data_IF_249814185341
#
_entry.id   IF_249814185341
#
_cell.length_a   1.000
_cell.length_b   1.000
_cell.length_c   1.000
_cell.angle_alpha   90.00
_cell.angle_beta   90.00
_cell.angle_gamma   90.00
#
_symmetry.space_group_name_H-M   'P 1'
#
loop_
_entity.id
_entity.type
_entity.pdbx_description
1 polymer ?
#
# COMPACT_ATOMS: atom_id res chain seq x y z
N UNK A 1 -12.31 14.95 -15.89
CA UNK A 1 -12.57 13.56 -16.41
C UNK A 1 -12.38 12.61 -15.14
N UNK A 2 -13.51 12.02 -14.77
CA UNK A 2 -13.14 11.12 -13.54
C UNK A 2 -12.18 9.96 -13.73
N UNK A 3 -11.12 9.95 -13.29
CA UNK A 3 -10.24 9.09 -13.40
C UNK A 3 -10.51 8.07 -12.37
N UNK A 4 -11.25 6.79 -13.21
CA UNK A 4 -11.74 5.62 -12.46
C UNK A 4 -11.08 4.81 -11.55
N UNK A 5 -10.07 5.42 -10.35
CA UNK A 5 -9.59 5.15 -9.55
C UNK A 5 -10.22 5.20 -7.94
N UNK A 6 -9.66 4.03 -7.40
CA UNK A 6 -10.58 4.20 -5.94
C UNK A 6 -10.44 5.67 -4.99
N UNK A 7 -11.13 5.89 -4.46
CA UNK A 7 -11.09 7.68 -3.27
C UNK A 7 -10.72 6.72 -2.17
N UNK A 8 -11.00 5.63 -1.92
CA UNK A 8 -10.72 5.22 -0.44
C UNK A 8 -9.42 3.97 -0.81
N UNK A 9 -9.23 3.82 0.50
CA UNK A 9 -8.29 2.42 1.09
C UNK A 9 -8.86 2.08 1.86
N UNK A 10 -9.37 0.24 2.05
CA UNK A 10 -9.77 -0.32 3.35
C UNK A 10 -9.04 -0.85 3.78
N UNK A 11 -8.27 -0.95 5.00
CA UNK A 11 -7.22 -1.60 5.86
C UNK A 11 -7.98 -1.85 7.12
N UNK A 12 -8.08 -3.08 7.55
CA UNK A 12 -8.46 -3.49 8.85
C UNK A 12 -7.07 -3.30 9.83
N UNK A 13 -7.89 -3.28 11.06
CA UNK A 13 -6.89 -2.47 12.62
C UNK A 13 -6.07 -3.38 12.56
N UNK A 14 -6.32 -4.85 12.08
CA UNK A 14 -5.23 -6.00 12.61
C UNK A 14 -4.13 -5.58 11.27
N UNK A 15 -4.32 -5.90 10.14
CA UNK A 15 -3.33 -5.55 9.09
C UNK A 15 -3.06 -3.56 9.26
N UNK A 16 -3.18 -2.99 9.63
CA UNK A 16 -2.35 -1.50 10.57
C UNK A 16 -1.69 -1.88 11.34
N UNK A 17 -2.12 -2.42 12.47
CA UNK A 17 -0.80 -2.77 13.41
C UNK A 17 0.48 -3.44 13.18
N UNK A 18 0.15 -4.53 11.61
CA UNK A 18 1.17 -5.49 11.43
C UNK A 18 1.81 -4.51 10.81
N UNK A 19 1.18 -4.04 9.64
CA UNK A 19 1.86 -2.79 9.04
C UNK A 19 3.10 -2.12 9.57
N UNK A 20 2.41 -1.16 10.84
CA UNK A 20 3.27 -0.35 11.50
C UNK A 20 4.44 -1.40 12.31
N UNK A 21 4.10 -2.01 12.95
CA UNK A 21 5.52 -3.00 13.23
C UNK A 21 6.31 -3.59 12.03
N UNK A 22 6.13 -3.69 10.99
CA UNK A 22 6.87 -3.82 10.22
C UNK A 22 7.83 -3.26 9.36
N UNK A 23 7.52 -2.04 9.36
CA UNK A 23 7.93 -0.69 9.07
C UNK A 23 8.84 -0.18 9.65
N UNK A 24 8.49 -0.07 11.21
CA UNK A 24 9.05 0.69 12.45
C UNK A 24 10.03 -0.51 12.44
N UNK A 25 10.27 -1.53 12.51
CA UNK A 25 11.11 -2.61 12.78
C UNK A 25 12.19 -2.14 12.37
N UNK A 26 12.51 -1.66 11.01
CA UNK A 26 13.45 -1.27 10.26
C UNK A 26 14.21 -0.32 10.95
N UNK A 27 13.89 0.31 11.57
CA UNK A 27 15.08 1.88 11.96
C UNK A 27 16.02 1.58 12.25
N UNK A 28 16.93 2.31 11.63
CA UNK A 28 16.59 4.01 11.25
C UNK A 28 16.05 3.49 9.52
N UNK A 29 16.68 2.60 9.07
CA UNK A 29 16.43 2.49 7.47
C UNK A 29 14.68 2.47 7.51
N UNK A 30 14.55 2.65 5.86
CA UNK A 30 13.17 2.71 5.07
C UNK A 30 12.97 1.03 5.57
N UNK A 31 11.54 0.86 6.33
CA UNK A 31 11.01 -0.26 6.13
C UNK A 31 10.28 -0.35 5.08
N UNK A 32 9.84 -1.72 4.32
CA UNK A 32 9.26 -1.93 3.33
C UNK A 32 8.31 -3.18 3.49
N UNK A 33 6.95 -3.12 2.46
CA UNK A 33 6.38 -4.33 2.16
C UNK A 33 5.29 -3.75 1.12
N UNK A 34 5.21 -5.57 0.80
CA UNK A 34 4.13 -5.58 -0.41
C UNK A 34 2.63 -5.33 0.29
N UNK A 35 1.61 -4.58 -0.34
CA UNK A 35 0.04 -4.69 -0.24
C UNK A 35 -0.49 -5.49 -1.13
N UNK A 36 -1.14 -6.79 -0.14
CA UNK A 36 -2.16 -7.58 -1.51
C UNK A 36 -3.60 -7.35 -0.54
N UNK A 37 -4.52 -7.64 -2.01
CA UNK A 37 -5.43 -7.40 -1.46
C UNK A 37 -6.51 -7.81 -2.74
N UNK A 38 -7.84 -6.99 -2.91
CA UNK A 38 -8.41 -7.48 -4.05
C UNK A 38 -8.30 -6.08 -4.83
N UNK A 39 -8.31 -6.05 -6.49
CA UNK A 39 -8.41 -5.05 -6.74
C UNK A 39 -9.94 -4.62 -7.34
N UNK A 40 -9.47 -2.98 -7.38
CA UNK A 40 -10.75 -3.11 -7.35
C UNK A 40 -11.51 -2.78 -8.72
N UNK A 41 -12.35 -3.61 -9.06
CA UNK A 41 -13.08 -4.55 -10.41
C UNK A 41 -13.96 -3.46 -11.00
N UNK A 42 -13.88 -2.04 -10.37
CA UNK A 42 -14.77 -1.48 -11.01
C UNK A 42 -14.29 -0.80 -12.23
N UNK A 43 -15.35 -1.73 -13.34
CA UNK A 43 -14.95 -0.78 -14.49
C UNK A 43 -14.37 0.46 -15.15
N UNK A 44 -14.08 1.05 -15.40
CA UNK A 44 -13.76 2.85 -15.56
C UNK A 44 -14.92 3.09 -16.41
N UNK A 45 -15.51 4.77 -15.77
CA UNK A 45 -15.37 5.17 -14.43
C UNK A 45 -15.26 4.20 -13.62
N UNK A 46 -14.67 4.02 -12.53
CA UNK A 46 -15.07 3.58 -11.16
C UNK A 46 -16.10 4.86 -10.46
N UNK A 47 -16.86 4.30 -9.43
CA UNK A 47 -18.05 5.60 -8.94
C UNK A 47 -17.01 5.91 -7.87
N UNK A 48 -17.57 7.34 -7.23
CA UNK A 48 -16.59 7.99 -7.14
C UNK A 48 -16.24 7.50 -5.37
N UNK A 49 -17.23 6.06 -4.76
CA UNK A 49 -16.96 5.72 -3.45
C UNK A 49 -16.45 4.27 -3.74
N UNK A 50 -15.35 4.04 -5.14
CA UNK A 50 -15.36 3.11 -5.23
C UNK A 50 -13.69 2.67 -4.40
N UNK A 51 -13.67 1.88 -3.71
CA UNK A 51 -12.36 1.33 -2.57
C UNK A 51 -11.92 0.20 -2.92
N UNK A 52 -10.26 0.40 -2.58
CA UNK A 52 -9.50 -0.90 -2.73
C UNK A 52 -9.34 -1.96 -1.33
N UNK A 53 -9.52 -3.01 -0.89
CA UNK A 53 -9.31 -3.21 0.40
C UNK A 53 -7.89 -3.98 0.17
N UNK A 54 -6.96 -3.78 1.20
CA UNK A 54 -6.13 -4.76 1.72
C UNK A 54 -6.20 -5.90 2.24
N UNK A 55 -5.95 -7.02 2.31
CA UNK A 55 -5.73 -8.23 3.04
C UNK A 55 -5.12 -8.62 3.67
N UNK A 56 -3.90 -8.24 3.50
CA UNK A 56 -2.65 -8.88 3.56
C UNK A 56 -1.60 -8.35 3.96
N UNK A 57 -0.64 -7.80 4.75
CA UNK A 57 0.61 -6.96 4.46
C UNK A 57 2.09 -7.92 4.09
N UNK A 58 2.79 -8.17 3.08
CA UNK A 58 3.95 -9.28 3.15
C UNK A 58 5.26 -8.22 3.31
N UNK A 59 5.79 -8.80 4.45
CA UNK A 59 6.66 -7.82 5.59
C UNK A 59 7.78 -8.43 3.97
N UNK A 60 8.90 -7.44 3.96
CA UNK A 60 9.82 -7.16 2.98
C UNK A 60 11.34 -6.60 3.71
N UNK A 61 12.98 -7.07 3.39
CA UNK A 61 13.92 -6.84 4.16
C UNK A 61 14.01 -5.21 2.60
N UNK A 62 14.84 -4.20 3.24
CA UNK A 62 15.09 -3.56 2.15
C UNK A 62 16.40 -3.56 1.78
N UNK A 63 16.58 -4.27 0.05
CA UNK A 63 17.95 -4.63 -0.76
C UNK A 63 18.10 -3.34 -1.24
N UNK A 64 17.78 -2.09 -0.65
CA UNK A 64 18.78 -1.35 -1.66
C UNK A 64 19.78 -1.27 -1.47
N UNK A 65 21.36 -1.30 -2.92
CA UNK A 65 22.07 -1.98 -3.05
C UNK A 65 23.36 -1.38 -1.79
N UNK A 66 23.15 0.60 -1.54
CA UNK A 66 23.62 0.87 -1.01
C UNK A 66 23.37 0.75 0.49
N UNK A 67 24.05 0.55 1.70
CA UNK A 67 23.04 0.09 2.78
C UNK A 67 23.40 1.75 3.72
N UNK A 68 23.96 2.98 3.46
CA UNK A 68 24.40 4.00 4.38
C UNK A 68 23.28 5.10 3.50
N UNK A 69 22.38 4.27 2.34
CA UNK A 69 21.18 5.06 1.60
C UNK A 69 19.70 4.75 2.32
N UNK A 70 20.18 3.46 3.01
CA UNK A 70 18.95 3.04 3.24
C UNK A 70 17.95 3.46 4.26
N UNK A 71 18.37 4.83 4.74
CA UNK A 71 17.47 5.88 5.57
C UNK A 71 16.49 6.49 4.81
N UNK A 72 16.62 7.10 3.17
CA UNK A 72 16.26 7.52 2.50
C UNK A 72 15.63 6.61 1.10
N UNK A 73 15.78 5.75 1.19
CA UNK A 73 15.69 4.69 0.21
C UNK A 73 15.43 3.48 0.31
N UNK A 74 14.52 2.72 -0.28
CA UNK A 74 14.02 1.44 -0.12
C UNK A 74 13.99 0.82 -1.43
N UNK A 75 14.45 -0.78 -1.66
CA UNK A 75 14.35 -1.24 -2.66
C UNK A 75 13.53 -2.90 -2.52
N UNK A 76 12.70 -3.43 -2.93
CA UNK A 76 12.23 -4.86 -2.66
C UNK A 76 12.85 -6.02 -3.59
N UNK A 77 13.30 -6.95 -2.85
CA UNK A 77 13.54 -8.16 -3.99
C UNK A 77 12.85 -8.48 -4.96
N UNK A 78 13.05 -8.26 -6.12
CA UNK A 78 11.93 -9.02 -6.94
C UNK A 78 11.53 -10.73 -6.97
N UNK A 79 11.96 -10.96 -6.17
CA UNK A 79 12.00 -12.75 -6.15
C UNK A 79 10.56 -12.59 -4.87
N UNK A 80 11.06 -11.79 -4.13
CA UNK A 80 9.81 -11.64 -2.85
C UNK A 80 8.61 -11.45 -3.24
N UNK A 81 8.55 -10.12 -4.64
CA UNK A 81 7.34 -9.56 -5.18
C UNK A 81 6.83 -10.99 -6.01
N UNK A 82 7.78 -12.01 -6.45
CA UNK A 82 7.34 -13.04 -7.05
C UNK A 82 6.25 -14.01 -7.02
N UNK A 83 6.80 -14.20 -5.00
CA UNK A 83 6.49 -14.88 -4.16
C UNK A 83 5.13 -14.43 -3.41
N UNK A 84 5.26 -13.39 -3.33
CA UNK A 84 3.85 -12.57 -3.18
C UNK A 84 2.55 -12.72 -4.08
N UNK A 85 2.99 -12.79 -5.01
CA UNK A 85 1.86 -12.38 -6.66
C UNK A 85 1.59 -14.15 -6.68
N UNK A 86 2.40 -15.02 -6.51
CA UNK A 86 1.86 -16.50 -6.33
C UNK A 86 0.81 -17.08 -5.00
N UNK A 87 1.60 -16.44 -3.77
CA UNK A 87 0.89 -16.75 -2.79
C UNK A 87 -0.85 -15.96 -3.06
N UNK A 88 -0.77 -14.39 -3.48
CA UNK A 88 -2.05 -13.98 -3.41
C UNK A 88 -2.85 -14.74 -4.73
N UNK A 89 -2.23 -15.05 -5.52
CA UNK A 89 -3.52 -15.70 -6.59
C UNK A 89 -3.88 -16.71 -6.09
N UNK A 90 -3.24 -17.75 -5.42
CA UNK A 90 -4.22 -19.11 -4.07
C UNK A 90 -5.17 -18.27 -3.53
N UNK A 91 -5.33 -16.95 -3.56
CA UNK A 91 -6.64 -16.15 -2.66
C UNK A 91 -7.22 -15.63 -3.41
N UNK A 92 -7.19 -15.45 -4.77
CA UNK A 92 -7.53 -14.52 -5.38
C UNK A 92 -6.87 -13.18 -5.25
N UNK A 93 -6.25 -12.99 -4.34
CA UNK A 93 -5.50 -11.45 -4.46
C UNK A 93 -5.00 -11.18 -5.41
N UNK A 94 -4.06 -9.53 -5.47
CA UNK A 94 -2.71 -9.33 -6.30
C UNK A 94 -2.17 -8.65 -5.45
N UNK A 95 -0.63 -8.25 -5.82
CA UNK A 95 0.20 -7.30 -5.18
C UNK A 95 -0.46 -5.61 -5.98
N UNK A 96 -1.16 -5.23 -5.12
CA UNK A 96 -1.74 -3.81 -5.35
C UNK A 96 -0.88 -2.58 -5.08
N UNK A 97 0.24 -2.88 -4.26
CA UNK A 97 1.14 -1.73 -4.53
C UNK A 97 2.20 -2.00 -3.31
N UNK A 98 3.31 -1.04 -2.79
CA UNK A 98 4.22 -0.83 -1.88
C UNK A 98 3.54 -0.18 -0.57
N UNK A 99 4.38 -0.96 0.59
CA UNK A 99 4.20 -0.25 1.71
C UNK A 99 5.60 0.34 2.10
N UNK A 100 6.32 1.67 2.73
CA UNK A 100 7.04 2.04 3.21
C UNK A 100 7.65 3.15 4.05
N UNK A 101 8.84 3.31 5.04
CA UNK A 101 8.75 4.45 5.95
C UNK A 101 9.65 5.43 5.59
N UNK A 102 9.27 6.58 6.03
CA UNK A 102 10.24 7.41 6.41
C UNK A 102 10.64 8.14 7.61
N UNK A 103 11.98 7.41 8.23
CA UNK A 103 12.25 7.42 9.38
C UNK A 103 12.48 8.63 9.88
N UNK A 104 12.69 9.78 8.84
CA UNK A 104 13.27 11.42 8.92
C UNK A 104 12.00 11.92 8.71
N UNK A 105 11.35 12.07 7.45
CA UNK A 105 10.46 13.24 7.30
C UNK A 105 8.75 12.37 7.11
N UNK A 106 8.40 13.33 6.79
CA UNK A 106 6.46 13.31 6.74
C UNK A 106 6.22 12.31 5.49
N UNK A 107 4.70 11.86 5.96
CA UNK A 107 4.51 10.52 5.04
C UNK A 107 4.39 11.05 3.68
N UNK A 108 4.72 11.50 2.66
CA UNK A 108 4.34 12.14 1.51
C UNK A 108 5.35 11.70 0.23
N UNK A 109 4.90 11.05 -0.46
CA UNK A 109 5.69 10.76 -1.71
C UNK A 109 7.20 11.45 -2.08
N UNK A 110 8.27 11.22 -2.26
CA UNK A 110 9.54 11.96 -2.00
C UNK A 110 9.84 11.54 -4.16
N UNK A 111 10.43 12.51 -4.20
CA UNK A 111 10.82 12.71 -5.96
C UNK A 111 11.41 11.44 -6.16
N UNK A 112 11.61 10.53 -5.35
CA UNK A 112 12.73 9.06 -5.55
C UNK A 112 11.52 8.01 -5.94
N UNK A 113 10.47 8.04 -4.72
CA UNK A 113 9.44 7.21 -4.74
C UNK A 113 8.72 7.37 -5.85
N UNK A 114 8.43 8.28 -6.53
CA UNK A 114 7.72 9.09 -7.67
C UNK A 114 8.40 8.56 -9.03
N UNK A 115 9.65 8.86 -8.81
CA UNK A 115 10.22 8.61 -9.88
C UNK A 115 10.67 6.53 -10.38
N UNK A 116 10.45 6.09 -9.42
CA UNK A 116 10.38 4.58 -8.98
C UNK A 116 9.87 3.71 -9.39
N UNK A 117 8.53 4.94 -8.98
CA UNK A 117 7.03 4.24 -9.16
C UNK A 117 6.47 3.53 -10.64
N UNK A 118 6.03 2.67 -10.88
CA UNK A 118 5.50 1.90 -12.44
C UNK A 118 3.59 2.22 -11.72
N UNK A 119 3.46 3.08 -12.38
CA UNK A 119 1.59 4.00 -12.47
C UNK A 119 1.21 2.83 -13.41
N UNK A 120 -0.41 2.94 -13.06
CA UNK A 120 -0.51 3.12 -11.76
C UNK A 120 -0.23 2.38 -10.65
N UNK A 121 -0.21 3.06 -9.08
CA UNK A 121 0.52 1.96 -8.08
C UNK A 121 -0.18 2.72 -7.03
N UNK A 122 -0.45 1.93 -5.91
CA UNK A 122 -0.67 2.08 -4.82
C UNK A 122 0.48 2.36 -3.79
N UNK A 123 0.28 3.12 -2.62
CA UNK A 123 1.63 3.62 -1.97
C UNK A 123 1.29 3.95 -0.80
N UNK A 124 1.55 3.42 0.68
CA UNK A 124 1.09 3.72 1.65
C UNK A 124 2.41 3.94 2.50
N UNK A 125 2.31 5.13 3.44
CA UNK A 125 4.16 5.97 3.98
C UNK A 125 3.58 6.11 5.11
N UNK A 126 4.84 5.26 5.89
CA UNK A 126 4.61 5.85 7.30
C UNK A 126 5.53 6.74 7.65
N UNK A 127 5.68 7.94 8.36
CA UNK A 127 6.53 8.98 8.46
C UNK A 127 6.80 9.14 10.01
N UNK A 128 7.59 10.35 10.02
CA UNK A 128 8.65 10.40 10.88
C UNK A 128 7.67 10.25 12.30
N UNK A 129 6.30 11.10 12.54
CA UNK A 129 5.75 11.26 13.56
C UNK A 129 5.00 10.45 13.76
N UNK A 130 5.07 9.24 12.73
CA UNK A 130 3.83 8.22 13.13
C UNK A 130 2.26 8.25 12.42
N UNK A 131 2.31 8.90 11.38
CA UNK A 131 1.39 9.32 10.41
C UNK A 131 1.29 8.42 9.53
N UNK A 132 0.36 7.45 9.27
CA UNK A 132 0.44 6.75 7.66
C UNK A 132 -0.69 7.14 6.64
N UNK A 133 0.20 7.28 5.64
CA UNK A 133 -0.85 7.79 4.75
C UNK A 133 -1.04 7.15 3.49
N UNK A 134 -1.87 7.36 2.66
CA UNK A 134 -2.20 6.20 1.49
C UNK A 134 -1.97 7.29 0.05
N UNK A 135 -1.09 6.76 -0.83
CA UNK A 135 -1.05 7.77 -1.85
C UNK A 135 -1.61 6.91 -3.59
N UNK A 136 -2.20 7.38 -3.77
CA UNK A 136 -2.09 6.44 -5.55
C UNK A 136 -1.78 7.66 -6.52
N UNK A 137 -0.42 6.75 -7.43
CA UNK A 137 0.48 7.30 -8.25
C UNK A 137 -0.51 6.91 -9.79
N UNK A 138 -0.40 8.33 -10.48
CA UNK A 138 -0.87 8.33 -11.95
C UNK A 138 0.21 8.67 -12.89
N UNK A 139 -0.07 8.41 -13.96
CA UNK A 139 0.66 8.56 -15.02
C UNK A 139 0.62 10.11 -15.27
N UNK A 140 1.15 11.04 -15.65
CA UNK A 140 1.79 12.66 -15.62
C UNK A 140 0.52 12.63 -17.09
N UNK A 141 -0.20 12.99 -17.24
CA UNK A 141 -1.28 13.26 -18.16
C UNK A 141 -0.78 14.68 -19.62
N UNK A 142 0.43 15.61 -18.78
CA UNK A 142 0.93 16.31 -19.44
C UNK A 142 1.96 16.69 -20.65
N UNK A 143 2.83 15.51 -20.07
CA UNK A 143 4.28 15.12 -19.97
C UNK A 143 4.49 13.91 -20.58
N UNK A 144 5.13 13.03 -20.90
CA UNK A 144 5.56 11.55 -21.04
C UNK A 144 7.01 11.61 -20.46
N UNK A 145 7.85 12.43 -19.86
CA UNK A 145 9.09 12.45 -19.13
C UNK A 145 8.79 13.40 -17.82
N UNK A 146 7.55 13.32 -16.68
CA UNK A 146 7.09 14.24 -15.83
C UNK A 146 7.01 13.24 -14.95
N UNK A 147 7.32 13.36 -13.46
CA UNK A 147 7.24 12.62 -12.34
C UNK A 147 5.70 12.33 -12.23
N UNK A 148 5.47 11.20 -12.24
CA UNK A 148 3.63 10.66 -11.40
C UNK A 148 3.25 11.58 -10.61
N UNK A 149 2.03 11.61 -10.54
CA UNK A 149 1.17 12.65 -9.69
C UNK A 149 0.75 11.84 -8.61
N UNK A 150 0.92 12.36 -7.37
CA UNK A 150 0.30 11.34 -6.16
C UNK A 150 -0.70 12.24 -5.66
N UNK A 151 -1.72 11.32 -5.36
CA UNK A 151 -2.99 11.64 -4.97
C UNK A 151 -3.15 10.94 -3.97
N UNK A 152 -3.76 11.94 -2.66
CA UNK A 152 -3.97 11.26 -1.37
C UNK A 152 -4.92 10.38 -1.22
N UNK A 153 -5.36 9.54 -0.94
CA UNK A 153 -6.52 8.98 -0.54
C UNK A 153 -7.03 8.63 0.74
N UNK A 154 -8.59 8.41 0.75
CA UNK A 154 -8.83 8.61 2.56
C UNK A 154 -8.46 6.97 3.09
N UNK A 155 -7.50 6.81 3.88
CA UNK A 155 -7.53 5.06 4.63
C UNK A 155 -8.85 5.43 6.09
N UNK A 156 -9.42 4.08 5.56
CA UNK A 156 -10.68 4.15 6.39
C UNK A 156 -10.22 2.35 6.90
N UNK A 157 -10.76 2.17 7.99
CA UNK A 157 -10.87 1.26 8.83
C UNK A 157 -12.05 0.61 9.20
N UNK A 158 -12.65 -0.43 8.22
CA UNK A 158 -13.99 -0.43 8.86
C UNK A 158 -14.02 -1.09 10.24
N UNK A 159 -15.24 -0.80 10.30
CA UNK A 159 -15.68 -1.90 11.80
C UNK A 159 -16.16 -2.91 12.05
N UNK A 160 -14.56 -3.64 12.51
CA UNK A 160 -15.59 -5.00 12.49
C UNK A 160 -16.15 -5.80 13.17
N UNK A 161 -17.52 -5.18 12.49
CA UNK A 161 -18.44 -6.05 13.15
C UNK A 161 -18.05 -7.66 13.74
N UNK A 162 -18.37 -7.61 14.76
CA UNK A 162 -18.46 -9.65 15.04
C UNK A 162 -19.56 -10.19 14.62
N UNK A 163 -19.10 -11.03 13.51
CA UNK A 163 -19.67 -11.92 13.01
C UNK A 163 -21.00 -12.57 13.93
N UNK A 164 -22.49 -12.19 13.88
CA UNK A 164 -23.01 -12.81 14.87
C UNK A 164 -23.63 -14.16 14.60
N UNK A 165 -22.46 -15.42 15.72
CA UNK A 165 -22.97 -16.34 15.53
C UNK A 165 -24.37 -16.62 15.53
N UNK A 166 -24.95 -17.37 15.01
CA UNK A 166 -25.81 -18.16 14.69
C UNK A 166 -26.07 -19.25 15.48
N UNK A 167 -26.08 -19.34 16.93
CA UNK A 167 -26.19 -20.21 17.96
C UNK A 167 -27.91 -20.36 17.45
N UNK A 168 -28.31 -21.31 16.80
CA UNK A 168 -29.47 -21.71 16.49
C UNK A 168 -29.40 -23.25 16.77
N UNK A 169 -29.34 -23.60 17.71
CA UNK A 169 -29.20 -25.15 18.36
C UNK A 169 -30.69 -25.01 18.82
N UNK A 170 -31.75 -25.46 17.33
CA UNK A 170 -33.18 -25.44 18.12
C UNK A 170 -33.31 -27.24 18.55
N UNK A 171 -34.19 -27.29 19.59
CA UNK A 171 -34.26 -28.50 19.97
C UNK A 171 -34.63 -29.44 19.10
#
# INVERSE_FOLDING_TARGET
MDSGWPARLLVDSHQLTVLRAVLTAAAPQEGCALLLGEPNRARAPAPADAASRIHAIWPCLNVWSRPEQRHERFAIDPREQLLAQKWGRLRRWQVLGTAHSHPGSEAIPSTTDRAWAFPPALMLILGASGELRAWWLEEPQAAPRALPTARELDLVTPDVRPSRGGEDLGE
#
